data_IF_265576639598
#
_entry.id   IF_265576639598
#
_cell.length_a   1.000
_cell.length_b   1.000
_cell.length_c   1.000
_cell.angle_alpha   90.00
_cell.angle_beta   90.00
_cell.angle_gamma   90.00
#
_symmetry.space_group_name_H-M   'P 1'
#
loop_
_entity.id
_entity.type
_entity.pdbx_description
1 polymer ?
#
# COMPACT_ATOMS: atom_id res chain seq x y z
N UNK A 1 -8.43 7.43 -3.36
CA UNK A 1 -8.10 5.80 -3.39
C UNK A 1 -7.53 5.86 -4.88
N UNK A 2 -7.04 5.31 -5.49
CA UNK A 2 -7.18 4.81 -7.23
C UNK A 2 -6.84 3.30 -7.09
N UNK A 3 -6.44 2.60 -6.44
CA UNK A 3 -6.14 0.94 -6.39
C UNK A 3 -5.86 0.37 -4.94
N UNK A 4 -6.71 -0.86 -5.13
CA UNK A 4 -6.25 -1.49 -3.59
C UNK A 4 -5.73 -3.11 -4.35
N UNK A 5 -4.37 -3.08 -4.32
CA UNK A 5 -3.50 -4.58 -4.48
C UNK A 5 -3.70 -5.17 -3.20
N UNK A 6 -4.34 -5.96 -3.00
CA UNK A 6 -4.35 -6.82 -1.51
C UNK A 6 -3.60 -8.41 -2.04
N UNK A 7 -2.03 -8.67 -1.45
CA UNK A 7 -1.36 -9.98 -1.68
C UNK A 7 -1.50 -10.85 -0.79
N UNK A 8 -2.05 -10.65 0.30
CA UNK A 8 -2.75 -11.61 1.35
C UNK A 8 -0.96 -11.86 2.32
N UNK A 9 -1.79 -12.55 2.84
CA UNK A 9 -0.38 -13.47 3.96
C UNK A 9 0.70 -13.99 3.14
N UNK A 10 2.03 -13.61 3.56
CA UNK A 10 3.49 -13.76 2.67
C UNK A 10 4.49 -14.46 4.06
N UNK A 11 5.17 -15.00 3.66
CA UNK A 11 6.43 -14.77 4.26
C UNK A 11 7.35 -14.27 4.35
N UNK A 12 8.28 -13.75 5.47
CA UNK A 12 9.19 -12.72 5.56
C UNK A 12 10.28 -13.21 5.08
N UNK A 13 11.55 -12.84 4.44
CA UNK A 13 12.51 -13.34 4.24
C UNK A 13 13.53 -13.40 5.62
N UNK A 14 13.10 -12.20 6.66
CA UNK A 14 13.75 -12.96 8.41
C UNK A 14 12.49 -12.10 9.16
N UNK A 15 12.60 -12.00 10.54
CA UNK A 15 11.77 -11.80 11.30
C UNK A 15 11.86 -10.51 11.62
N UNK A 16 10.64 -9.84 11.69
CA UNK A 16 10.40 -8.10 12.24
C UNK A 16 9.35 -8.00 13.33
N UNK A 17 10.18 -7.68 14.11
CA UNK A 17 9.58 -7.65 15.35
C UNK A 17 8.88 -9.28 16.26
N UNK A 18 9.39 -9.89 15.68
CA UNK A 18 9.37 -11.13 16.47
C UNK A 18 8.38 -11.65 15.65
N UNK A 19 7.73 -11.60 14.19
CA UNK A 19 6.69 -12.12 13.49
C UNK A 19 7.52 -12.66 12.07
N UNK A 20 7.42 -13.76 11.73
CA UNK A 20 7.78 -14.74 10.46
C UNK A 20 6.66 -14.24 9.36
N UNK A 21 5.73 -13.68 9.04
CA UNK A 21 4.62 -13.40 8.54
C UNK A 21 4.06 -11.96 8.62
N UNK A 22 3.67 -11.69 7.00
CA UNK A 22 2.93 -10.35 7.16
C UNK A 22 1.99 -10.33 6.12
N UNK A 23 0.61 -9.74 6.35
CA UNK A 23 0.00 -9.25 5.28
C UNK A 23 -0.01 -8.07 4.31
N UNK A 24 0.07 -8.12 3.56
CA UNK A 24 0.79 -7.31 2.45
C UNK A 24 -0.74 -6.50 1.39
N UNK A 25 -1.09 -5.31 1.53
CA UNK A 25 -1.90 -4.35 1.12
C UNK A 25 -0.98 -3.05 0.52
N UNK A 26 -1.47 -3.03 -0.91
CA UNK A 26 -0.88 -1.72 -1.58
C UNK A 26 -2.10 -0.60 -1.94
N UNK A 27 -1.74 0.41 -1.36
CA UNK A 27 -2.58 1.63 -1.95
C UNK A 27 -1.86 2.37 -2.61
N UNK A 28 -2.77 2.76 -4.22
CA UNK A 28 -2.60 3.74 -4.48
C UNK A 28 -3.58 5.15 -4.56
N UNK A 29 -3.28 6.01 -4.17
CA UNK A 29 -3.74 7.05 -3.81
C UNK A 29 -3.03 8.64 -4.11
N UNK A 30 -4.15 9.32 -4.73
CA UNK A 30 -3.47 10.63 -4.91
C UNK A 30 -4.02 11.36 -3.75
N UNK A 31 -2.68 12.33 -2.83
CA UNK A 31 -3.29 13.05 -1.73
C UNK A 31 -1.90 14.58 -2.42
N UNK A 32 -2.67 15.62 -1.20
CA UNK A 32 -1.51 16.71 -1.09
C UNK A 32 -0.39 15.83 -0.25
N UNK A 33 1.22 16.82 -0.53
CA UNK A 33 2.16 16.01 0.08
C UNK A 33 1.95 16.23 1.42
N UNK A 34 1.24 17.51 1.49
CA UNK A 34 1.41 17.98 3.11
C UNK A 34 0.24 16.72 4.08
N UNK A 35 -0.51 15.95 3.39
CA UNK A 35 -0.88 14.93 4.62
C UNK A 35 0.02 13.66 4.53
N UNK A 36 1.26 13.52 3.92
CA UNK A 36 1.78 12.45 3.64
C UNK A 36 2.45 12.03 5.39
N UNK A 37 3.14 13.53 5.91
CA UNK A 37 3.41 13.65 7.31
C UNK A 37 2.79 12.57 8.41
N UNK A 38 1.24 13.35 7.91
CA UNK A 38 0.31 13.03 9.26
C UNK A 38 0.03 11.47 8.67
N UNK A 39 0.32 10.69 7.61
CA UNK A 39 -0.67 9.60 7.25
C UNK A 39 0.79 8.31 7.82
N UNK A 40 2.23 9.10 7.91
CA UNK A 40 3.60 8.12 8.19
C UNK A 40 3.56 8.59 9.92
N UNK A 41 2.67 9.41 10.59
CA UNK A 41 2.60 9.50 12.10
C UNK A 41 1.39 8.73 12.46
N UNK A 42 0.43 8.69 11.69
CA UNK A 42 -0.84 7.52 11.99
C UNK A 42 -0.12 5.98 12.35
N UNK A 43 0.57 5.58 10.92
CA UNK A 43 1.16 4.24 10.13
C UNK A 43 1.95 3.77 11.75
N UNK A 44 2.78 4.86 12.64
CA UNK A 44 3.83 4.82 13.64
C UNK A 44 3.16 4.53 15.01
N UNK A 45 1.86 4.85 15.16
CA UNK A 45 1.32 4.91 16.32
C UNK A 45 0.27 3.46 16.03
N UNK A 46 0.15 2.79 15.27
CA UNK A 46 -0.43 1.37 14.92
C UNK A 46 0.60 0.55 14.93
N UNK A 47 0.50 0.01 16.27
CA UNK A 47 1.39 -1.23 16.68
C UNK A 47 1.08 -2.72 15.36
N UNK A 48 -0.14 -2.72 15.37
CA UNK A 48 -0.86 -3.88 14.12
C UNK A 48 0.28 -3.85 12.78
N UNK A 49 0.73 -2.53 12.60
CA UNK A 49 1.58 -2.03 11.42
C UNK A 49 3.33 -2.81 11.60
N UNK A 50 3.63 -4.00 11.18
CA UNK A 50 5.24 -4.09 11.15
C UNK A 50 6.16 -3.23 9.97
N UNK A 51 5.64 -2.31 9.22
CA UNK A 51 5.74 -2.10 8.49
C UNK A 51 5.61 -1.03 6.77
N UNK A 52 5.91 -0.09 6.92
CA UNK A 52 4.92 0.83 6.08
C UNK A 52 6.36 1.68 4.97
N UNK A 53 5.53 1.74 3.78
CA UNK A 53 6.46 2.93 3.02
C UNK A 53 5.39 3.37 2.11
N UNK A 54 5.97 4.55 1.77
CA UNK A 54 5.43 5.13 0.96
C UNK A 54 6.39 5.74 -0.38
N UNK A 55 6.09 5.86 -1.18
CA UNK A 55 6.56 5.61 -2.52
C UNK A 55 5.92 7.31 -3.44
N UNK A 56 6.31 7.96 -3.74
CA UNK A 56 6.06 8.49 -5.44
C UNK A 56 5.44 7.98 -6.36
N UNK A 57 4.91 8.06 -7.02
CA UNK A 57 4.93 6.43 -8.59
C UNK A 57 4.66 7.77 -9.63
N UNK A 58 5.88 6.89 -10.62
CA UNK A 58 6.12 7.90 -11.47
C UNK A 58 4.87 7.74 -12.76
N UNK A 59 4.03 6.49 -12.75
CA UNK A 59 3.36 6.37 -13.82
C UNK A 59 1.96 6.34 -13.13
N UNK A 60 1.13 7.02 -12.85
CA UNK A 60 -0.32 7.36 -12.15
C UNK A 60 -0.91 7.25 -13.37
N UNK A 61 -0.81 7.18 -14.52
CA UNK A 61 -2.04 7.28 -15.61
C UNK A 61 -2.51 5.78 -16.36
N UNK A 62 -1.32 5.00 -15.82
CA UNK A 62 -1.22 3.12 -16.32
C UNK A 62 -2.37 2.38 -15.13
N UNK A 63 -2.11 3.30 -13.98
CA UNK A 63 -3.00 2.85 -12.70
C UNK A 63 -4.39 2.30 -12.56
N UNK A 64 -4.97 3.63 -13.22
CA UNK A 64 -6.40 3.55 -13.52
C UNK A 64 -6.87 3.10 -14.90
N UNK A 65 -5.55 2.66 -15.91
CA UNK A 65 -6.18 2.27 -17.04
C UNK A 65 -6.76 0.64 -16.54
N UNK A 66 -5.91 0.19 -15.93
CA UNK A 66 -6.26 -1.45 -15.56
C UNK A 66 -7.60 -1.32 -14.79
N UNK A 67 -8.05 -0.27 -14.14
CA UNK A 67 -9.20 -0.61 -13.52
C UNK A 67 -10.30 -0.51 -14.60
N UNK A 68 -10.61 0.22 -15.12
CA UNK A 68 -10.88 0.48 -16.39
C UNK A 68 -11.21 -0.90 -17.62
N UNK A 69 -9.68 -0.97 -17.51
CA UNK A 69 -10.02 -2.37 -18.46
C UNK A 69 -10.52 -4.30 -17.49
N UNK A 70 -10.49 -3.87 -16.43
CA UNK A 70 -10.90 -4.94 -15.75
C UNK A 70 -12.28 -4.66 -15.65
N UNK A 71 -13.11 -3.58 -15.56
CA UNK A 71 -14.97 -3.45 -15.50
C UNK A 71 -14.96 -3.75 -16.80
N UNK A 72 -14.56 -3.83 -18.09
CA UNK A 72 -15.05 -4.06 -19.89
C UNK A 72 -14.45 -5.44 -19.70
N UNK A 73 -14.08 -6.39 -19.17
CA UNK A 73 -13.71 -7.12 -19.77
C UNK A 73 -14.76 -8.42 -18.54
N UNK A 74 -15.74 -7.70 -18.04
CA UNK A 74 -16.95 -8.91 -17.71
C UNK A 74 -18.08 -8.98 -18.63
#
# INVERSE_FOLDING_TARGET
VLDVDVWGKRYLAYKINGHNEGYYIIYTFISDPSHILEIRRQMELKQEVLRYMVVEADDVDEIGKKIKKKEIEI
#
